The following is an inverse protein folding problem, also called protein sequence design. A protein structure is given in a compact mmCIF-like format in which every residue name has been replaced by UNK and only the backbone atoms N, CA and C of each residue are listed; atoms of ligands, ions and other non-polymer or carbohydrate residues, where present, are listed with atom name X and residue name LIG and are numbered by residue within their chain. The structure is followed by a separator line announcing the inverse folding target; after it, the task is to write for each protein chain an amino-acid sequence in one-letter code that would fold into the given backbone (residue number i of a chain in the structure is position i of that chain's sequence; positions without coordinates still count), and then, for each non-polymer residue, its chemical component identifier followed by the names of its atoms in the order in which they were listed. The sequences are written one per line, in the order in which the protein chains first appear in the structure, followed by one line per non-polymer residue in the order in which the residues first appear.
data_IF_036286636971
#
_entry.id   IF_036286636971
#
_cell.length_a   1.000
_cell.length_b   1.000
_cell.length_c   1.000
_cell.angle_alpha   90.00
_cell.angle_beta   90.00
_cell.angle_gamma   90.00
#
_symmetry.space_group_name_H-M   'P 1'
#
loop_
_entity.id
_entity.type
_entity.pdbx_description
1 polymer ?
#
# COMPACT_ATOMS: atom_id res chain seq x y z
N UNK A 1 -19.18 -3.03 3.80
CA UNK A 1 -17.64 -1.81 3.42
C UNK A 1 -18.45 -0.87 2.34
N UNK A 2 -17.71 0.47 3.28
CA UNK A 2 -17.60 1.90 3.19
C UNK A 2 -15.88 2.14 2.94
N UNK A 3 -15.61 2.60 2.32
CA UNK A 3 -14.33 2.85 2.32
C UNK A 3 -14.05 4.72 2.59
N UNK A 4 -13.56 5.06 4.01
CA UNK A 4 -13.12 5.80 3.97
C UNK A 4 -11.29 6.04 4.23
N UNK A 5 -11.09 7.30 3.22
CA UNK A 5 -9.88 7.32 3.05
C UNK A 5 -9.19 9.04 2.71
N UNK A 6 -8.07 8.82 3.66
CA UNK A 6 -7.17 10.21 3.70
C UNK A 6 -6.25 9.71 2.97
N UNK A 7 -6.26 11.29 1.99
CA UNK A 7 -4.88 11.10 1.29
C UNK A 7 -3.98 12.71 1.56
N UNK A 8 -2.79 12.52 1.80
CA UNK A 8 -2.11 13.59 2.10
C UNK A 8 -0.68 13.09 0.76
N UNK A 9 -1.23 15.22 0.06
CA UNK A 9 0.06 14.48 -1.27
C UNK A 9 1.18 16.04 -1.36
N UNK A 10 2.02 15.43 -0.51
CA UNK A 10 3.08 16.81 -0.23
C UNK A 10 3.85 17.02 -1.23
N UNK A 11 3.93 15.88 -1.97
CA UNK A 11 4.92 15.33 -3.21
C UNK A 11 4.05 15.21 -4.01
N UNK A 12 4.24 15.60 -5.32
CA UNK A 12 2.96 15.71 -6.51
C UNK A 12 4.51 15.88 -8.05
N UNK A 13 4.18 14.48 -8.79
CA UNK A 13 4.74 14.56 -9.98
C UNK A 13 3.82 14.18 -11.23
N UNK A 14 4.17 15.13 -12.36
CA UNK A 14 3.19 15.13 -13.81
C UNK A 14 3.38 13.24 -13.76
N UNK A 15 4.03 12.27 -13.59
CA UNK A 15 4.27 11.54 -14.11
C UNK A 15 3.44 10.24 -13.94
N UNK A 16 2.73 10.76 -12.09
CA UNK A 16 2.22 10.03 -11.74
C UNK A 16 1.25 11.01 -10.49
N UNK A 17 -0.05 11.03 -11.65
CA UNK A 17 -1.36 11.61 -11.46
C UNK A 17 -2.34 10.91 -10.51
N UNK A 18 -2.35 10.75 -9.31
CA UNK A 18 -2.70 10.14 -7.88
C UNK A 18 -4.49 10.57 -7.97
N UNK A 19 -5.32 9.57 -8.63
CA UNK A 19 -7.16 9.98 -8.46
C UNK A 19 -8.07 9.33 -7.47
N UNK A 20 -8.21 9.91 -6.53
CA UNK A 20 -8.89 9.31 -5.37
C UNK A 20 -9.94 8.07 -6.00
N UNK A 21 -10.30 8.21 -6.95
CA UNK A 21 -11.02 6.80 -7.66
C UNK A 21 -10.63 5.75 -7.64
N UNK A 22 -9.45 6.18 -8.81
CA UNK A 22 -8.41 4.44 -8.53
C UNK A 22 -7.72 4.36 -7.67
N UNK A 23 -7.24 5.15 -6.36
CA UNK A 23 -6.73 5.07 -5.12
C UNK A 23 -7.61 3.96 -4.80
N UNK A 24 -9.25 4.70 -4.89
CA UNK A 24 -10.16 3.55 -4.01
C UNK A 24 -10.54 2.25 -4.77
N UNK A 25 -10.86 2.30 -6.19
CA UNK A 25 -11.01 0.91 -6.72
C UNK A 25 -9.78 -0.14 -6.41
N UNK A 26 -8.55 0.51 -6.26
CA UNK A 26 -7.41 -0.70 -6.20
C UNK A 26 -7.46 -1.05 -4.32
N UNK A 27 -7.52 -0.35 -3.33
CA UNK A 27 -8.07 -0.67 -2.14
C UNK A 27 -9.19 -1.70 -1.93
N UNK A 28 -10.04 -0.97 -3.01
CA UNK A 28 -11.59 -1.72 -2.96
C UNK A 28 -11.45 -3.32 -3.20
N UNK A 29 -10.72 -3.32 -4.58
CA UNK A 29 -10.53 -4.64 -5.08
C UNK A 29 -9.29 -5.66 -4.05
N UNK A 30 -8.86 -5.14 -3.72
CA UNK A 30 -7.84 -5.62 -2.63
C UNK A 30 -8.59 -5.97 -1.89
N UNK A 31 -8.92 -5.81 -0.39
CA UNK A 31 -10.05 -6.02 0.39
C UNK A 31 -11.25 -7.10 -0.06
N UNK A 32 -11.73 -6.47 -1.12
CA UNK A 32 -12.82 -7.92 -1.50
C UNK A 32 -12.14 -9.22 -2.19
N UNK A 33 -10.70 -8.66 -2.40
CA UNK A 33 -9.97 -10.29 -2.80
C UNK A 33 -9.46 -10.95 -1.84
N UNK A 34 -9.22 -10.49 -0.76
CA UNK A 34 -9.26 -11.52 0.98
C UNK A 34 -10.23 -11.12 1.50
N UNK A 35 -11.43 -11.07 1.02
CA UNK A 35 -12.53 -11.23 1.65
C UNK A 35 -13.26 -10.55 3.14
N UNK A 36 -12.44 -9.31 2.75
CA UNK A 36 -12.70 -8.20 3.85
C UNK A 36 -14.29 -7.53 3.91
N UNK A 37 -14.76 -7.54 5.39
CA UNK A 37 -16.33 -6.81 4.95
C UNK A 37 -16.65 -5.50 5.42
N UNK A 38 -15.84 -5.23 6.34
CA UNK A 38 -16.07 -4.18 7.39
C UNK A 38 -15.92 -2.92 6.95
N UNK A 39 -16.86 -1.96 7.23
CA UNK A 39 -16.47 -1.05 7.04
C UNK A 39 -14.83 -0.08 7.00
N UNK A 40 -13.70 0.51 6.65
CA UNK A 40 -12.49 0.70 6.94
C UNK A 40 -12.51 2.06 6.87
N UNK A 41 -11.01 2.46 7.38
CA UNK A 41 -10.35 3.33 6.85
C UNK A 41 -9.09 3.60 6.96
N UNK A 42 -8.47 4.06 6.03
CA UNK A 42 -6.75 4.25 5.45
C UNK A 42 -6.45 5.35 5.25
N UNK A 43 -5.10 5.31 5.84
CA UNK A 43 -4.63 6.78 5.75
C UNK A 43 -3.44 6.67 4.52
N UNK A 44 -3.22 7.34 3.45
CA UNK A 44 -2.42 7.70 2.21
C UNK A 44 -1.63 8.84 2.47
N UNK A 45 0.04 8.73 2.85
CA UNK A 45 0.66 9.86 2.51
C UNK A 45 2.08 9.77 1.69
N UNK A 46 1.68 10.53 0.62
CA UNK A 46 2.56 10.39 -0.62
C UNK A 46 4.11 11.57 -0.21
N UNK A 47 5.03 11.30 0.28
CA UNK A 47 5.98 12.01 0.72
C UNK A 47 7.06 12.27 -0.72
N UNK A 48 8.08 12.71 -0.22
CA UNK A 48 9.63 12.80 -0.76
C UNK A 48 10.88 11.93 -0.38
N UNK A 49 12.07 11.79 -0.67
CA UNK A 49 13.25 11.46 -0.35
C UNK A 49 13.80 11.28 1.26
N UNK A 50 13.24 12.64 1.69
CA UNK A 50 13.68 12.95 2.95
C UNK A 50 12.73 12.48 4.52
N UNK A 51 11.59 12.77 4.19
CA UNK A 51 10.37 11.83 4.79
C UNK A 51 10.86 10.55 4.89
N UNK A 52 10.57 10.03 3.99
CA UNK A 52 10.49 8.80 3.41
C UNK A 52 11.66 8.12 4.47
N UNK A 53 13.17 8.73 4.32
CA UNK A 53 14.73 8.29 4.93
C UNK A 53 14.37 8.29 6.78
N UNK A 54 13.47 9.90 7.14
CA UNK A 54 13.30 9.92 8.35
C UNK A 54 12.66 8.79 9.06
N UNK A 55 11.33 8.41 8.33
CA UNK A 55 10.18 7.21 9.00
C UNK A 55 10.84 5.90 8.70
N UNK A 56 11.77 5.45 7.55
CA UNK A 56 12.27 4.10 7.35
C UNK A 56 13.75 4.05 8.87
N UNK A 57 14.17 5.19 9.25
CA UNK A 57 15.19 5.21 9.65
C UNK A 57 14.71 5.05 11.17
N UNK A 58 13.32 5.86 11.85
CA UNK A 58 12.72 6.19 13.37
C UNK A 58 11.93 4.63 13.49
N UNK A 59 11.45 4.09 12.60
CA UNK A 59 10.53 3.02 12.60
C UNK A 59 10.91 1.59 12.07
N UNK A 60 12.22 1.39 10.94
CA UNK A 60 12.76 0.15 10.55
C UNK A 60 14.32 -0.01 10.82
N UNK A 61 14.66 1.34 12.01
CA UNK A 61 16.70 1.10 11.88
C UNK A 61 17.53 1.42 10.31
N UNK A 62 16.51 1.59 9.52
CA UNK A 62 16.95 1.60 7.73
C UNK A 62 17.52 2.66 7.44
N UNK A 63 18.76 3.33 7.41
CA UNK A 63 19.50 4.51 7.01
C UNK A 63 19.49 5.13 5.42
N UNK A 64 17.96 4.51 4.90
CA UNK A 64 17.94 5.28 3.90
C UNK A 64 16.58 5.44 3.16
N UNK A 65 16.46 6.13 2.16
CA UNK A 65 14.40 5.83 2.23
C UNK A 65 13.70 4.74 1.20
N UNK A 66 12.89 4.40 1.54
CA UNK A 66 12.33 3.02 0.78
C UNK A 66 10.51 3.31 -0.02
N UNK A 67 10.06 2.80 -0.59
CA UNK A 67 9.19 3.42 -1.35
C UNK A 67 7.85 3.09 -0.86
N UNK A 68 7.53 2.11 -0.06
CA UNK A 68 6.51 1.44 0.98
C UNK A 68 6.55 1.57 2.49
N UNK A 69 6.04 2.19 3.38
CA UNK A 69 5.84 1.47 4.82
C UNK A 69 5.00 1.54 5.26
N UNK A 70 4.16 0.33 5.84
CA UNK A 70 2.64 0.10 6.37
C UNK A 70 2.89 0.42 7.61
N UNK A 71 1.76 1.14 8.32
CA UNK A 71 1.81 1.22 9.69
C UNK A 71 0.33 0.69 10.74
N UNK A 72 0.19 -0.41 10.32
CA UNK A 72 -1.18 -0.66 11.00
C UNK A 72 -1.72 -0.39 12.25
N UNK A 73 -3.12 -0.09 12.13
CA UNK A 73 -3.51 0.22 13.72
C UNK A 73 -3.54 -0.87 14.65
N UNK A 74 -2.86 -0.39 15.54
CA UNK A 74 -3.09 -1.13 17.50
C UNK A 74 -4.72 -0.78 17.32
N UNK A 75 -5.27 -1.09 17.37
CA UNK A 75 -6.68 -0.68 18.03
C UNK A 75 -7.12 -2.24 19.32
N UNK A 76 -7.07 -1.76 20.56
CA UNK A 76 -7.74 -2.84 21.70
C UNK A 76 -8.93 -3.61 20.86
N UNK A 77 -9.53 -4.63 21.13
CA UNK A 77 -10.30 -5.11 20.66
C UNK A 77 -11.60 -5.25 21.01
N UNK A 78 -11.80 -4.70 22.41
CA UNK A 78 -13.09 -4.35 22.78
C UNK A 78 -13.41 -2.86 22.49
N UNK A 79 -12.63 -1.99 21.70
CA UNK A 79 -13.29 -0.58 21.18
C UNK A 79 -13.36 -0.91 19.61
N UNK A 80 -12.83 -2.08 19.45
CA UNK A 80 -13.47 -2.34 17.64
C UNK A 80 -14.88 -2.27 17.27
N UNK A 81 -15.69 -2.92 18.31
CA UNK A 81 -17.07 -2.85 17.86
C UNK A 81 -18.15 -1.70 18.53
N UNK A 82 -17.19 -0.53 18.93
CA UNK A 82 -17.58 0.55 19.43
C UNK A 82 -17.83 2.19 17.94
N UNK A 83 -16.43 1.07 16.98
CA UNK A 83 -16.48 2.55 15.65
C UNK A 83 -17.03 1.88 14.67
N UNK A 84 -17.64 3.35 14.02
CA UNK A 84 -18.42 3.30 13.09
C UNK A 84 -17.75 2.52 11.48
N UNK A 85 -16.33 2.48 11.84
CA UNK A 85 -15.08 1.83 11.09
C UNK A 85 -14.19 1.78 11.31
N UNK A 86 -13.54 0.77 10.63
CA UNK A 86 -12.15 -0.02 11.36
C UNK A 86 -11.21 0.70 10.79
N UNK A 87 -10.26 1.64 11.45
CA UNK A 87 -9.05 2.39 10.56
C UNK A 87 -7.83 0.98 10.59
N UNK A 88 -7.17 0.70 9.38
CA UNK A 88 -6.37 -0.42 9.02
C UNK A 88 -5.14 0.23 9.40
N UNK A 89 -4.52 1.59 9.43
CA UNK A 89 -3.78 2.09 9.42
C UNK A 89 -3.45 3.02 8.27
N UNK A 90 -2.02 3.27 8.20
CA UNK A 90 -1.30 4.47 6.74
C UNK A 90 -0.47 4.01 6.67
N UNK A 91 -0.20 4.08 5.08
CA UNK A 91 0.86 4.06 4.19
C UNK A 91 1.54 4.97 3.89
N UNK A 92 2.65 5.44 3.87
CA UNK A 92 3.84 6.19 3.54
C UNK A 92 4.56 5.64 2.21
N UNK A 93 3.91 6.44 1.19
CA UNK A 93 5.34 6.02 -0.13
C UNK A 93 5.48 6.81 -0.37
N UNK A 94 7.39 6.65 -1.02
CA UNK A 94 7.57 7.62 -1.35
C UNK A 94 8.07 8.08 -2.69
N UNK A 95 7.51 8.80 -3.47
CA UNK A 95 6.61 9.14 -5.00
C UNK A 95 7.98 9.07 -5.75
N UNK A 96 9.39 9.21 -5.36
CA UNK A 96 10.87 9.50 -5.97
C UNK A 96 10.90 8.03 -6.24
N UNK A 97 11.19 7.47 -5.51
CA UNK A 97 11.69 6.06 -5.33
C UNK A 97 10.39 5.42 -6.15
N UNK A 98 9.30 5.30 -6.18
CA UNK A 98 8.58 4.76 -6.90
C UNK A 98 8.69 4.92 -8.49
N UNK A 99 9.16 6.46 -8.70
CA UNK A 99 9.26 6.47 -10.32
C UNK A 99 10.45 6.19 -11.00
N UNK A 100 11.48 6.17 -9.56
CA UNK A 100 12.81 5.26 -10.04
C UNK A 100 12.72 4.22 -10.53
N UNK A 101 12.07 2.80 -9.34
CA UNK A 101 11.71 1.86 -9.19
C UNK A 101 11.20 1.22 -10.56
N UNK A 102 9.89 2.12 -11.04
CA UNK A 102 9.12 1.98 -12.03
C UNK A 102 9.82 2.22 -13.74
N UNK A 103 11.09 3.08 -13.73
CA UNK A 103 12.14 2.88 -15.16
C UNK A 103 12.52 2.20 -14.79
N UNK A 104 13.75 1.92 -13.63
CA UNK A 104 14.33 0.69 -13.80
C UNK A 104 13.97 -1.08 -14.36
N UNK A 105 12.78 -0.78 -13.46
CA UNK A 105 11.18 -2.31 -14.23
C UNK A 105 10.72 -1.82 -14.84
N UNK A 106 11.03 -1.08 -16.12
CA UNK A 106 10.42 -0.96 -17.41
C UNK A 106 8.75 -0.93 -17.00
N UNK A 107 8.72 -0.81 -15.71
CA UNK A 107 7.11 -0.20 -15.44
C UNK A 107 6.33 0.65 -15.82
N UNK A 108 5.26 0.76 -16.22
CA UNK A 108 4.62 2.12 -15.44
C UNK A 108 4.82 2.54 -14.30
N UNK A 109 4.56 4.12 -13.77
CA UNK A 109 4.53 4.47 -12.77
C UNK A 109 3.07 4.20 -11.85
N UNK A 110 2.23 4.13 -12.88
CA UNK A 110 1.07 4.08 -12.33
C UNK A 110 0.79 2.25 -12.04
N UNK A 111 1.23 2.06 -12.71
CA UNK A 111 1.26 -0.02 -12.45
C UNK A 111 2.27 -0.20 -10.84
N UNK A 112 3.23 0.50 -11.43
CA UNK A 112 4.12 0.21 -9.70
C UNK A 112 3.64 1.22 -8.59
N UNK A 113 2.81 1.93 -8.40
CA UNK A 113 2.52 2.84 -7.53
C UNK A 113 1.48 1.98 -7.28
N UNK A 114 -0.02 1.13 -8.17
CA UNK A 114 -0.74 -0.01 -7.40
C UNK A 114 -0.50 -0.94 -7.34
N UNK A 115 0.74 -1.67 -7.80
CA UNK A 115 1.42 -2.48 -6.92
C UNK A 115 1.69 -2.52 -5.46
N UNK A 116 2.89 -1.33 -4.98
CA UNK A 116 3.15 -1.08 -3.64
C UNK A 116 1.85 -0.71 -3.28
N UNK A 117 0.51 -0.34 -3.61
CA UNK A 117 -0.81 0.22 -3.02
C UNK A 117 -1.37 -1.35 -2.64
N UNK A 118 -1.24 -2.31 -3.18
CA UNK A 118 -1.88 -3.36 -2.93
C UNK A 118 -1.02 -4.18 -2.21
N UNK A 119 0.44 -4.21 -2.07
CA UNK A 119 1.06 -4.64 -0.95
C UNK A 119 0.78 -3.77 0.55
N UNK A 120 0.79 -2.61 0.31
CA UNK A 120 0.93 -2.23 1.53
C UNK A 120 -0.10 -2.38 2.19
N UNK A 121 -1.36 -2.27 1.74
CA UNK A 121 -2.99 -2.56 2.00
C UNK A 121 -2.46 -4.39 3.12
N UNK A 122 -1.66 -5.09 2.09
CA UNK A 122 -1.87 -6.64 2.82
C UNK A 122 -1.26 -6.45 3.69
N UNK A 123 0.08 -5.65 3.84
CA UNK A 123 0.60 -5.16 5.03
C UNK A 123 -0.60 -4.50 6.18
N UNK A 124 -1.26 -3.76 6.35
CA UNK A 124 -2.35 -3.56 7.18
C UNK A 124 -2.97 -4.47 7.71
N UNK A 125 -3.02 -5.69 6.47
CA UNK A 125 -4.40 -6.65 6.92
C UNK A 125 -3.43 -7.98 7.86
N UNK A 126 -2.11 -7.58 8.13
CA UNK A 126 -1.48 -8.73 8.34
C UNK A 126 -0.89 -9.81 7.78
N UNK A 127 -0.87 -9.53 6.82
CA UNK A 127 -0.10 -10.54 5.48
C UNK A 127 1.60 -9.83 5.68
N UNK A 128 2.15 -10.41 5.69
CA UNK A 128 3.94 -11.00 5.50
C UNK A 128 4.53 -11.38 4.87
N UNK A 129 5.67 -10.70 4.12
CA UNK A 129 6.41 -11.93 3.28
C UNK A 129 7.95 -11.80 4.04
N UNK A 130 8.20 -10.90 5.14
CA UNK A 130 9.59 -11.32 5.28
C UNK A 130 9.55 -12.42 6.43
N UNK A 131 8.16 -13.01 7.43
CA UNK A 131 8.19 -13.98 8.17
C UNK A 131 8.89 -15.88 7.68
N UNK A 132 8.61 -15.84 6.58
CA UNK A 132 8.96 -17.54 5.58
C UNK A 132 8.48 -17.21 4.36
N UNK A 133 8.93 -17.71 3.89
CA UNK A 133 8.99 -18.33 2.08
C UNK A 133 8.02 -18.74 1.78
N UNK A 134 6.85 -19.40 2.67
CA UNK A 134 5.09 -20.08 2.34
C UNK A 134 4.82 -18.79 2.60
N UNK A 135 5.05 -18.07 3.62
CA UNK A 135 4.04 -16.79 3.61
C UNK A 135 4.35 -15.51 2.63
N UNK A 136 5.85 -15.43 2.44
CA UNK A 136 6.11 -14.88 1.02
C UNK A 136 5.27 -15.32 -0.41
N UNK A 137 5.52 -16.37 -0.98
CA UNK A 137 4.74 -17.32 -2.22
C UNK A 137 3.24 -16.23 -1.75
N UNK A 138 2.35 -16.81 -0.44
CA UNK A 138 0.84 -16.44 -0.85
C UNK A 138 0.55 -14.80 -0.69
N UNK A 139 1.26 -13.74 -0.15
CA UNK A 139 1.25 -12.94 -0.29
C UNK A 139 1.37 -12.16 -1.80
N UNK A 140 2.30 -13.27 -2.38
CA UNK A 140 2.93 -12.72 -3.82
C UNK A 140 1.55 -13.12 -4.77
N UNK A 141 1.41 -14.66 -4.15
CA UNK A 141 -0.10 -14.82 -5.42
C UNK A 141 -0.96 -14.23 -5.11
N UNK A 142 -1.68 -13.27 -4.01
CA UNK A 142 -2.80 -12.53 -3.62
C UNK A 142 -2.29 -11.44 -4.39
N UNK A 143 -0.76 -10.58 -4.30
CA UNK A 143 -0.70 -9.33 -5.67
C UNK A 143 -0.63 -9.47 -6.38
N UNK A 144 -0.29 -10.74 -7.45
CA UNK A 144 -0.78 -11.03 -8.35
C UNK A 144 -2.09 -10.93 -8.89
N UNK A 145 -2.75 -12.05 -8.25
CA UNK A 145 -4.16 -12.08 -8.81
C UNK A 145 -5.14 -11.02 -8.61
N UNK A 146 -4.85 -10.06 -7.68
CA UNK A 146 -5.32 -8.57 -7.60
C UNK A 146 -4.83 -7.87 -8.36
N UNK A 147 -3.58 -7.51 -8.70
CA UNK A 147 -3.25 -6.74 -9.90
C UNK A 147 -3.67 -7.39 -11.27
N UNK A 148 -4.31 -8.27 -11.43
CA UNK A 148 -4.80 -8.79 -12.91
C UNK A 148 -6.21 -8.97 -12.91
N UNK A 149 -7.35 -8.65 -11.52
CA UNK A 149 -8.35 -7.70 -11.48
C UNK A 149 -8.49 -6.60 -12.24
N UNK A 150 -7.22 -5.57 -11.50
CA UNK A 150 -6.86 -4.17 -12.06
C UNK A 150 -6.54 -3.86 -13.68
N UNK A 151 -5.80 -5.29 -14.78
CA UNK A 151 -5.33 -5.18 -15.87
C UNK A 151 -4.16 -4.66 -15.34
N UNK A 152 -3.43 -5.35 -14.24
CA UNK A 152 -2.24 -5.18 -14.28
C UNK A 152 -1.44 -5.73 -14.76
N UNK A 153 0.13 -6.15 -15.04
CA UNK A 153 0.81 -7.70 -15.16
C UNK A 153 1.17 -8.13 -13.92
N UNK A 154 1.73 -8.95 -14.39
CA UNK A 154 2.18 -9.76 -12.87
C UNK A 154 3.55 -8.77 -12.51
N UNK A 155 3.78 -8.54 -11.09
CA UNK A 155 4.88 -7.51 -10.90
C UNK A 155 6.19 -8.26 -10.67
N UNK A 156 6.13 -9.47 -10.57
CA UNK A 156 7.58 -10.73 -10.78
C UNK A 156 7.85 -11.14 -11.90
N UNK A 157 7.61 -10.57 -13.05
CA UNK A 157 7.98 -11.35 -14.35
C UNK A 157 8.69 -10.05 -15.26
N UNK A 158 9.49 -10.49 -15.78
CA UNK A 158 10.41 -9.58 -16.55
C UNK A 158 10.04 -9.61 -17.87
#
# INVERSE_FOLDING_TARGET
MKISLSLQQDFQSPELELKRAQLKKIIETTLRHVGYKEDCEIGIACVDLEESHQLNLQYREKDKPTNVLSFPSDIPEEVLPMLDALPLGDLVICIPVVLQEALEQKKTAQNHFAHLLVHGVLHLLGYDHETSDEDAEEMEGLEIEILAKLNIANPYQE
#
